data_IF_487531826882
#
_entry.id   IF_487531826882
#
_cell.length_a   1.000
_cell.length_b   1.000
_cell.length_c   1.000
_cell.angle_alpha   90.00
_cell.angle_beta   90.00
_cell.angle_gamma   90.00
#
_symmetry.space_group_name_H-M   'P 1'
#
loop_
_entity.id
_entity.type
_entity.pdbx_description
1 polymer ?
#
# COMPACT_ATOMS: atom_id res chain seq x y z
N UNK A 1 8.10 -4.60 -10.47
CA UNK A 1 7.96 -3.65 -9.64
C UNK A 1 8.55 -3.09 -8.57
N UNK A 2 9.81 -1.82 -8.71
CA UNK A 2 10.56 -1.82 -7.19
C UNK A 2 9.46 -1.83 -5.95
N UNK A 3 10.38 -2.54 -5.09
CA UNK A 3 9.99 -2.07 -3.63
C UNK A 3 9.13 -0.82 -3.40
N UNK A 4 9.34 0.82 -3.59
CA UNK A 4 8.90 1.67 -2.78
C UNK A 4 7.38 2.06 -3.84
N UNK A 5 6.97 1.24 -5.54
CA UNK A 5 6.51 1.51 -6.19
C UNK A 5 5.01 0.27 -5.26
N UNK A 6 5.48 -1.16 -5.18
CA UNK A 6 4.83 -1.26 -4.41
C UNK A 6 4.12 -1.23 -2.84
N UNK A 7 4.93 -0.55 -2.04
CA UNK A 7 4.27 0.10 -1.17
C UNK A 7 3.60 1.46 -1.19
N UNK A 8 3.67 2.05 -2.36
CA UNK A 8 2.71 3.29 -2.80
C UNK A 8 1.07 2.61 -3.01
N UNK A 9 1.58 1.71 -4.10
CA UNK A 9 0.32 0.93 -4.65
C UNK A 9 -0.41 0.46 -3.20
N UNK A 10 0.07 -0.24 -2.43
CA UNK A 10 -0.45 -0.66 -1.39
C UNK A 10 -0.96 0.27 -0.67
N UNK A 11 -0.57 1.43 -0.45
CA UNK A 11 -0.97 2.68 0.43
C UNK A 11 -2.12 3.44 -0.60
N UNK A 12 -2.13 3.69 -1.33
CA UNK A 12 -3.03 4.09 -2.28
C UNK A 12 -4.66 2.80 -2.43
N UNK A 13 -4.29 1.74 -2.22
CA UNK A 13 -5.50 0.86 -1.99
C UNK A 13 -6.15 1.03 -0.69
N UNK A 14 -5.20 1.17 0.72
CA UNK A 14 -5.83 1.24 1.95
C UNK A 14 -6.52 2.73 1.79
N UNK A 15 -6.13 3.94 1.28
CA UNK A 15 -6.79 4.82 1.22
C UNK A 15 -8.37 5.13 0.44
N UNK A 16 -8.19 4.21 -0.64
CA UNK A 16 -9.08 3.74 -1.50
C UNK A 16 -10.67 3.04 -0.53
N UNK A 17 -9.44 1.88 0.23
CA UNK A 17 -10.58 1.34 0.93
C UNK A 17 -11.60 2.09 1.74
N UNK A 18 -10.25 2.93 2.81
CA UNK A 18 -10.94 3.71 3.40
C UNK A 18 -11.77 4.92 3.24
N UNK A 19 -11.80 5.34 1.86
CA UNK A 19 -12.82 6.60 1.62
C UNK A 19 -13.93 5.35 1.46
N UNK A 20 -14.31 4.20 0.83
CA UNK A 20 -14.84 3.35 0.70
C UNK A 20 -15.65 2.89 2.11
N UNK A 21 -15.13 2.31 2.71
CA UNK A 21 -16.17 2.66 4.07
C UNK A 21 -16.46 3.75 4.99
N UNK A 22 -15.73 4.55 4.80
CA UNK A 22 -16.52 5.90 5.35
C UNK A 22 -17.94 6.59 4.29
N UNK A 23 -18.06 6.71 2.92
CA UNK A 23 -19.10 6.60 2.10
C UNK A 23 -19.87 5.82 2.26
N UNK A 24 -19.84 4.16 2.58
CA UNK A 24 -20.88 3.53 2.91
C UNK A 24 -21.70 2.97 3.90
N UNK A 25 -21.73 4.37 4.79
CA UNK A 25 -22.12 4.14 6.52
C UNK A 25 -21.61 2.22 7.33
N UNK A 26 -20.88 1.83 6.60
CA UNK A 26 -20.67 0.46 7.84
C UNK A 26 -19.51 0.85 8.79
N UNK A 27 -19.35 2.28 9.42
CA UNK A 27 -18.43 2.76 10.16
C UNK A 27 -18.55 1.75 11.51
N UNK A 28 -19.18 0.62 11.44
CA UNK A 28 -19.45 0.05 13.11
C UNK A 28 -19.00 -1.93 13.04
N UNK A 29 -18.50 -2.20 11.86
CA UNK A 29 -17.70 -3.62 11.92
C UNK A 29 -17.13 -3.79 11.39
N UNK A 30 -16.02 -3.40 12.05
CA UNK A 30 -14.58 -4.29 12.03
C UNK A 30 -13.76 -3.52 11.24
N UNK A 31 -14.08 -2.33 10.85
CA UNK A 31 -13.27 -1.29 10.14
C UNK A 31 -12.08 -0.97 10.62
N UNK A 32 -10.90 -1.62 10.17
CA UNK A 32 -9.26 -0.90 10.69
C UNK A 32 -9.50 0.57 10.68
N UNK A 33 -9.32 1.65 11.87
CA UNK A 33 -9.13 2.51 11.80
C UNK A 33 -7.55 3.23 11.49
N UNK A 34 -7.18 2.66 11.00
CA UNK A 34 -5.52 2.89 10.13
C UNK A 34 -5.52 3.80 9.15
N UNK A 35 -7.20 3.03 8.09
CA UNK A 35 -7.40 3.91 6.58
C UNK A 35 -7.52 5.84 6.93
N UNK A 36 -8.08 6.12 7.87
CA UNK A 36 -8.33 7.40 8.25
C UNK A 36 -6.80 7.92 9.08
N UNK A 37 -6.08 7.47 9.85
CA UNK A 37 -5.00 7.56 10.43
C UNK A 37 -3.43 7.73 8.78
N UNK A 38 -3.77 6.76 7.86
CA UNK A 38 -3.10 6.64 6.98
C UNK A 38 -3.18 7.50 5.91
N UNK A 39 -4.56 8.28 5.69
CA UNK A 39 -5.30 9.67 5.16
C UNK A 39 -4.35 10.48 5.79
N UNK A 40 -4.57 10.85 6.86
CA UNK A 40 -4.19 12.01 7.90
C UNK A 40 -2.70 12.52 7.65
N UNK A 41 -1.68 11.11 7.89
CA UNK A 41 -0.36 10.75 7.58
C UNK A 41 0.11 11.70 6.58
N UNK A 42 -1.03 10.97 5.14
CA UNK A 42 0.04 11.50 4.17
C UNK A 42 -0.91 12.69 3.59
N UNK A 43 -1.83 13.22 3.98
CA UNK A 43 -2.31 14.63 4.14
C UNK A 43 -1.05 15.68 4.66
N UNK A 44 -0.96 15.16 6.14
CA UNK A 44 0.14 16.18 6.72
C UNK A 44 1.88 15.92 5.51
N UNK A 45 2.01 15.15 5.16
CA UNK A 45 3.44 14.92 4.44
C UNK A 45 2.86 15.97 3.14
N UNK A 46 1.78 15.43 2.14
CA UNK A 46 1.64 16.40 0.91
C UNK A 46 1.38 17.89 1.34
N UNK A 47 1.23 18.30 2.69
CA UNK A 47 0.85 19.54 2.85
C UNK A 47 2.34 20.48 2.32
N UNK A 48 1.69 21.38 1.33
CA UNK A 48 2.68 22.51 0.91
C UNK A 48 3.27 22.35 -0.63
N UNK A 49 2.39 20.29 -1.15
CA UNK A 49 2.68 20.31 -2.45
C UNK A 49 1.11 19.95 -3.19
N UNK A 50 0.59 21.42 -3.52
CA UNK A 50 -0.30 21.49 -4.43
C UNK A 50 -1.00 19.97 -5.23
N UNK A 51 0.20 19.71 -6.30
CA UNK A 51 -0.77 18.44 -7.06
C UNK A 51 -0.92 17.42 -5.71
N UNK A 52 -0.14 16.80 -4.72
CA UNK A 52 -0.41 15.56 -3.82
C UNK A 52 -1.28 15.54 -3.18
N UNK A 53 -1.63 16.96 -2.59
CA UNK A 53 -2.75 17.23 -2.14
C UNK A 53 -3.78 17.02 -2.77
N UNK A 54 -4.42 17.77 -4.07
CA UNK A 54 -5.03 17.31 -5.30
C UNK A 54 -5.38 15.81 -5.78
N UNK A 55 -3.95 15.21 -5.50
CA UNK A 55 -4.44 13.38 -6.01
C UNK A 55 -5.14 13.18 -5.03
N UNK A 56 -4.44 13.04 -2.91
CA UNK A 56 -4.93 12.98 -2.05
C UNK A 56 -6.23 12.89 -2.52
N UNK A 57 -6.78 14.35 -2.53
CA UNK A 57 -8.61 14.83 -2.16
C UNK A 57 -9.04 14.24 -3.08
N UNK A 58 -8.42 13.61 -4.52
CA UNK A 58 -9.61 13.20 -5.54
C UNK A 58 -9.40 11.86 -5.02
N UNK A 59 -8.54 11.28 -4.74
CA UNK A 59 -8.63 9.51 -4.46
C UNK A 59 -9.64 9.55 -3.45
N UNK A 60 -9.33 10.46 -2.29
CA UNK A 60 -10.72 10.44 -1.24
C UNK A 60 -12.21 10.67 -1.21
N UNK A 61 -12.41 11.76 -2.31
CA UNK A 61 -14.29 11.58 -3.39
C UNK A 61 -14.32 10.97 -3.84
N UNK A 62 -13.37 10.12 -4.99
CA UNK A 62 -14.00 9.17 -5.97
C UNK A 62 -12.65 8.28 -5.93
N UNK A 63 -13.08 7.22 -4.87
CA UNK A 63 -12.13 6.51 -4.55
C UNK A 63 -12.49 5.77 -6.13
N UNK A 64 -13.11 5.23 -6.43
CA UNK A 64 -13.09 4.31 -8.02
C UNK A 64 -12.80 4.70 -9.28
N UNK A 65 -11.88 6.68 -9.47
CA UNK A 65 -11.60 6.92 -9.87
C UNK A 65 -10.02 6.43 -10.27
N UNK A 66 -9.70 4.91 -10.99
CA UNK A 66 -8.86 4.52 -11.50
C UNK A 66 -7.19 5.94 -11.49
N UNK A 67 -7.79 6.50 -12.50
CA UNK A 67 -6.79 8.04 -12.65
C UNK A 67 -6.21 9.00 -11.79
N UNK A 68 -6.98 8.78 -10.70
CA UNK A 68 -6.44 9.85 -9.49
C UNK A 68 -6.13 8.85 -8.56
N UNK A 69 -6.38 7.77 -8.46
CA UNK A 69 -5.10 6.10 -8.09
C UNK A 69 -3.74 6.37 -8.47
N UNK A 70 -3.76 6.56 -9.78
CA UNK A 70 -2.66 6.19 -10.23
C UNK A 70 -1.74 7.60 -10.46
N UNK A 71 -2.02 9.08 -9.89
CA UNK A 71 -1.93 10.33 -9.65
C UNK A 71 -1.17 9.94 -8.33
N UNK A 72 -2.20 9.45 -7.33
CA UNK A 72 -1.34 9.37 -6.19
C UNK A 72 -0.53 8.22 -5.62
N UNK A 73 -0.25 7.79 -6.71
CA UNK A 73 0.77 6.31 -6.46
C UNK A 73 1.59 6.73 -6.82
N UNK A 74 1.60 7.77 -7.82
CA UNK A 74 3.11 8.60 -8.56
C UNK A 74 3.61 9.60 -6.99
N UNK A 75 2.58 10.27 -7.16
CA UNK A 75 3.33 11.49 -5.74
C UNK A 75 3.62 10.34 -4.79
N UNK A 76 2.77 9.62 -3.77
CA UNK A 76 3.40 9.01 -2.70
C UNK A 76 4.74 8.10 -2.89
N UNK A 77 5.07 7.73 -4.43
CA UNK A 77 6.06 7.18 -4.44
C UNK A 77 7.53 7.87 -4.63
N UNK A 78 7.37 9.09 -5.28
CA UNK A 78 8.08 10.47 -5.45
C UNK A 78 8.83 10.82 -3.82
N UNK A 79 7.45 11.05 -2.98
CA UNK A 79 7.57 11.05 -1.38
C UNK A 79 8.69 10.34 -0.93
N UNK A 80 8.55 8.97 -0.95
CA UNK A 80 8.87 7.90 -0.56
C UNK A 80 10.37 7.85 -0.71
N UNK A 81 10.68 8.20 -2.23
CA UNK A 81 12.20 8.10 -3.06
C UNK A 81 12.75 8.96 -2.09
N UNK A 82 12.10 10.94 -1.56
CA UNK A 82 13.07 11.63 -1.57
C UNK A 82 12.97 11.60 0.34
N UNK A 83 11.96 10.65 0.89
CA UNK A 83 12.47 10.67 2.42
C UNK A 83 12.08 8.97 2.56
N UNK A 84 13.13 8.12 2.95
CA UNK A 84 13.28 6.68 3.35
C UNK A 84 12.46 6.37 4.53
N UNK A 85 12.44 7.48 5.59
CA UNK A 85 11.78 7.53 6.94
C UNK A 85 10.29 7.24 6.63
N UNK A 86 9.58 8.32 5.60
CA UNK A 86 8.44 8.42 5.51
C UNK A 86 7.73 7.06 4.47
N UNK A 87 8.79 6.29 3.63
CA UNK A 87 8.88 5.33 2.88
C UNK A 87 8.68 3.97 4.18
N UNK A 88 9.29 3.85 5.56
CA UNK A 88 9.69 3.07 6.52
C UNK A 88 8.13 3.09 6.87
N UNK A 89 7.70 4.21 6.97
CA UNK A 89 6.71 4.42 7.88
C UNK A 89 5.25 4.04 7.37
N UNK A 90 5.34 4.40 6.09
CA UNK A 90 4.36 3.89 5.17
C UNK A 90 3.87 2.68 4.84
N UNK A 91 5.34 1.65 4.90
CA UNK A 91 5.00 0.09 4.55
C UNK A 91 4.71 -0.26 6.18
N UNK A 92 4.93 0.22 7.06
CA UNK A 92 4.61 -0.31 8.52
C UNK A 92 3.20 -0.34 8.71
N UNK A 93 2.63 1.23 8.30
CA UNK A 93 1.27 1.07 8.48
C UNK A 93 0.30 0.37 7.08
N UNK A 94 0.85 0.12 6.10
CA UNK A 94 0.67 -1.32 5.34
C UNK A 94 0.91 -2.79 5.58
N UNK A 95 1.97 -2.85 6.46
CA UNK A 95 1.91 -4.17 7.21
C UNK A 95 1.07 -4.50 8.36
N UNK A 96 0.77 -3.35 9.38
CA UNK A 96 -0.02 -3.73 10.61
C UNK A 96 -1.65 -3.36 9.65
N UNK A 97 -2.00 -2.68 8.41
CA UNK A 97 -3.07 -3.02 7.90
C UNK A 97 -3.72 -4.41 7.30
N UNK A 98 -2.86 -5.17 6.89
CA UNK A 98 -2.76 -6.66 6.12
C UNK A 98 -2.67 -7.35 7.31
N UNK A 99 -1.99 -7.04 8.55
CA UNK A 99 -1.95 -8.04 9.36
C UNK A 99 -3.50 -7.98 10.43
N UNK A 100 -4.04 -6.82 10.91
CA UNK A 100 -5.34 -6.49 11.22
C UNK A 100 -6.42 -7.07 10.09
N UNK A 101 -6.18 -7.29 9.31
CA UNK A 101 -6.81 -7.86 7.88
C UNK A 101 -6.81 -9.81 8.15
N UNK A 102 -5.83 -10.09 8.79
CA UNK A 102 -5.69 -11.38 8.46
C UNK A 102 -6.94 -12.03 10.00
N UNK A 103 -6.66 -11.25 10.71
CA UNK A 103 -7.26 -11.50 12.09
C UNK A 103 -8.93 -11.63 12.04
N UNK A 104 -9.40 -10.95 10.86
CA UNK A 104 -10.97 -10.92 10.61
C UNK A 104 -11.32 -12.07 9.59
N UNK A 105 -11.57 -13.15 10.17
CA UNK A 105 -12.01 -14.49 9.50
C UNK A 105 -12.54 -14.24 8.20
N UNK A 106 -11.73 -14.26 6.76
CA UNK A 106 -12.47 -14.05 5.89
C UNK A 106 -10.68 -14.17 4.66
N UNK A 107 -10.89 -15.27 4.58
CA UNK A 107 -9.75 -15.31 3.19
C UNK A 107 -9.71 -14.03 1.99
N UNK A 108 -8.71 -12.98 1.99
CA UNK A 108 -8.54 -12.56 0.94
C UNK A 108 -8.24 -13.25 -0.20
N UNK A 109 -9.65 -13.99 -0.75
CA UNK A 109 -8.84 -14.37 -2.01
C UNK A 109 -7.60 -14.13 -3.08
N UNK A 110 -6.59 -14.56 -3.21
CA UNK A 110 -5.38 -14.61 -3.93
C UNK A 110 -5.71 -14.25 -5.38
N UNK A 111 -6.55 -13.25 -5.78
CA UNK A 111 -6.90 -12.96 -6.92
C UNK A 111 -5.71 -11.84 -7.23
N UNK A 112 -5.23 -10.93 -6.40
CA UNK A 112 -4.31 -9.49 -6.94
C UNK A 112 -2.62 -10.01 -6.43
N UNK A 113 -2.62 -11.36 -5.80
CA UNK A 113 -0.93 -11.86 -6.51
C UNK A 113 -1.04 -13.11 -7.00
N UNK A 114 -1.26 -12.61 -8.65
CA UNK A 114 -1.05 -13.10 -9.81
C UNK A 114 0.22 -12.81 -10.57
N UNK A 115 1.36 -12.30 -9.52
CA UNK A 115 2.41 -11.65 -10.09
C UNK A 115 3.93 -11.70 -9.47
N UNK A 116 3.39 -12.43 -8.45
CA UNK A 116 4.54 -12.64 -7.83
C UNK A 116 4.57 -14.60 -7.87
N UNK A 117 5.91 -14.47 -9.49
CA UNK A 117 6.58 -16.07 -9.43
C UNK A 117 7.47 -16.09 -8.47
N UNK A 118 6.86 -16.69 -7.36
CA UNK A 118 8.03 -17.40 -6.45
C UNK A 118 8.28 -18.47 -7.06
N UNK A 119 10.78 -18.58 -7.78
CA UNK A 119 10.70 -19.24 -7.91
C UNK A 119 11.07 -20.35 -6.94
N UNK A 120 10.62 -21.20 -6.90
CA UNK A 120 11.23 -22.08 -6.05
C UNK A 120 12.00 -23.03 -7.09
N UNK A 121 13.31 -22.73 -6.93
CA UNK A 121 14.11 -23.49 -7.60
C UNK A 121 14.53 -23.82 -6.49
N UNK A 122 14.87 -25.11 -6.62
CA UNK A 122 15.52 -26.13 -5.75
C UNK A 122 16.92 -25.79 -5.52
N UNK A 123 17.55 -24.74 -4.61
CA UNK A 123 19.10 -24.26 -5.34
C UNK A 123 20.19 -26.13 -5.12
N UNK A 124 20.06 -26.87 -5.84
CA UNK A 124 20.75 -28.04 -5.25
C UNK A 124 22.38 -27.20 -5.14
N UNK A 125 23.43 -27.26 -4.92
CA UNK A 125 24.44 -26.78 -4.57
C UNK A 125 25.54 -28.14 -4.92
N UNK A 126 25.78 -28.24 -6.01
CA UNK A 126 26.49 -29.18 -6.64
C UNK A 126 28.00 -28.56 -6.24
N UNK A 127 28.36 -28.97 -5.38
CA UNK A 127 30.23 -28.15 -4.56
C UNK A 127 31.13 -29.53 -5.63
N UNK A 128 31.41 -29.52 -6.67
CA UNK A 128 33.19 -29.76 -6.95
C UNK A 128 34.02 -29.47 -6.60
N UNK A 129 34.66 -30.12 -4.96
CA UNK A 129 36.10 -29.66 -5.11
C UNK A 129 36.69 -30.42 -5.60
N UNK A 130 37.60 -29.72 -6.02
CA UNK A 130 38.88 -30.25 -6.52
C UNK A 130 40.12 -29.87 -5.65
N UNK A 131 40.31 -31.27 -4.59
CA UNK A 131 41.37 -31.12 -4.16
C UNK A 131 42.77 -31.52 -4.38
N UNK A 132 43.82 -30.18 -4.89
CA UNK A 132 45.07 -30.86 -5.06
C UNK A 132 45.85 -31.30 -4.32
#
# INVERSE_FOLDING_TARGET
>A
MDPVTAVAAAGVALVVKGALETAGQEAGRSGWNGGARLVERIRARFRGNPEAEDALDRVTTAPDDESAQQDLERQLAAQMLLDAGFETEIRRMVDEAVAAQGRSGAQISAALIKNAQVFNGKVEVQGNWTTS
#
